data_IF_224504184302
#
_entry.id   IF_224504184302
#
_cell.length_a   1.000
_cell.length_b   1.000
_cell.length_c   1.000
_cell.angle_alpha   90.00
_cell.angle_beta   90.00
_cell.angle_gamma   90.00
#
_symmetry.space_group_name_H-M   'P 1'
#
loop_
_entity.id
_entity.type
_entity.pdbx_description
1 polymer ?
#
# COMPACT_ATOMS: atom_id res chain seq x y z
N UNK A 1 -62.96 12.89 8.96
CA UNK A 1 -61.78 12.99 8.96
C UNK A 1 -60.36 12.13 8.92
N UNK A 2 -60.36 12.23 7.48
CA UNK A 2 -59.42 11.46 6.97
C UNK A 2 -58.23 11.27 8.18
N UNK A 3 -57.60 9.91 8.20
CA UNK A 3 -56.34 9.57 8.59
C UNK A 3 -55.08 10.11 7.95
N UNK A 4 -54.19 11.11 8.36
CA UNK A 4 -53.13 10.94 7.97
C UNK A 4 -51.87 9.74 8.73
N UNK A 5 -52.32 8.87 8.20
CA UNK A 5 -51.00 7.12 8.55
C UNK A 5 -49.67 8.07 8.67
N UNK A 6 -49.09 8.05 9.39
CA UNK A 6 -47.52 8.66 9.44
C UNK A 6 -46.43 7.26 9.37
N UNK A 7 -46.24 7.07 7.92
CA UNK A 7 -45.50 5.89 7.41
C UNK A 7 -44.16 6.12 8.49
N UNK A 8 -43.75 5.16 9.48
CA UNK A 8 -42.85 5.01 10.07
C UNK A 8 -42.08 4.06 8.67
N UNK A 9 -40.57 5.27 8.60
CA UNK A 9 -39.74 4.66 7.89
C UNK A 9 -39.41 3.64 8.44
N UNK A 10 -39.15 2.32 7.69
CA UNK A 10 -38.41 1.24 7.92
C UNK A 10 -37.06 1.19 8.25
N UNK A 11 -36.70 1.64 9.98
CA UNK A 11 -35.36 1.35 10.74
C UNK A 11 -34.55 -0.09 9.55
N UNK A 12 -33.55 0.26 9.33
CA UNK A 12 -32.15 -0.72 8.71
C UNK A 12 -32.50 -1.66 7.47
N UNK A 13 -32.87 -1.05 6.12
CA UNK A 13 -32.25 -1.74 5.32
C UNK A 13 -30.85 -1.71 5.57
N UNK A 14 -30.20 -2.44 4.82
CA UNK A 14 -28.87 -2.46 3.95
C UNK A 14 -28.76 -1.80 3.00
N UNK A 15 -27.75 -0.37 3.14
CA UNK A 15 -27.53 0.41 1.92
C UNK A 15 -27.07 -0.13 0.61
N UNK A 16 -27.61 0.63 -0.99
CA UNK A 16 -27.28 -0.53 -1.58
C UNK A 16 -25.53 -0.72 -2.22
N UNK A 17 -25.51 -1.26 -2.85
CA UNK A 17 -23.91 -1.09 -3.40
C UNK A 17 -22.96 -0.05 -3.82
N UNK A 18 -24.71 0.47 -4.75
CA UNK A 18 -23.77 1.77 -5.33
C UNK A 18 -23.97 3.01 -4.16
N UNK A 19 -24.62 2.72 -3.23
CA UNK A 19 -24.76 3.88 -2.05
C UNK A 19 -23.33 3.31 -1.28
N UNK A 20 -22.91 2.25 -0.77
CA UNK A 20 -21.35 2.15 -0.55
C UNK A 20 -20.29 2.29 -1.37
N UNK A 21 -20.22 2.34 -2.52
CA UNK A 21 -19.38 2.51 -3.31
C UNK A 21 -19.05 4.30 -3.31
N UNK A 22 -20.19 5.01 -3.38
CA UNK A 22 -20.14 6.20 -3.45
C UNK A 22 -19.46 6.83 -2.33
N UNK A 23 -20.42 6.12 -0.75
CA UNK A 23 -19.98 6.92 0.53
C UNK A 23 -18.34 6.37 0.72
N UNK A 24 -18.25 5.25 0.38
CA UNK A 24 -16.18 4.88 -0.16
C UNK A 24 -15.05 6.02 -0.71
N UNK A 25 -15.71 6.22 -1.64
CA UNK A 25 -15.29 7.62 -2.88
C UNK A 25 -15.62 8.67 -2.19
N UNK A 26 -16.20 9.19 -1.45
CA UNK A 26 -16.45 10.22 -0.48
C UNK A 26 -14.96 10.34 0.71
N UNK A 27 -14.88 9.00 1.22
CA UNK A 27 -14.34 9.26 2.49
C UNK A 27 -12.71 9.11 1.75
N UNK A 28 -12.52 8.26 0.86
CA UNK A 28 -11.22 8.08 -0.18
C UNK A 28 -11.22 9.61 -0.17
N UNK A 29 -12.06 10.52 -0.83
CA UNK A 29 -11.54 11.66 -1.53
C UNK A 29 -11.11 12.66 -0.72
N UNK A 30 -11.10 12.50 0.63
CA UNK A 30 -10.82 13.34 1.99
C UNK A 30 -8.79 13.14 2.06
N UNK A 31 -8.63 12.09 1.27
CA UNK A 31 -7.27 11.57 1.71
C UNK A 31 -6.54 11.96 0.42
N UNK A 32 -7.48 12.31 -0.88
CA UNK A 32 -6.95 13.14 -1.96
C UNK A 32 -5.99 14.21 -1.98
N UNK A 33 -6.43 14.80 -0.83
CA UNK A 33 -5.32 16.50 -0.57
C UNK A 33 -3.92 15.58 0.25
N UNK A 34 -3.63 14.51 0.47
CA UNK A 34 -2.30 14.18 0.96
C UNK A 34 -1.65 13.46 -0.33
N UNK A 35 -0.32 13.77 -0.25
CA UNK A 35 0.82 13.33 -1.24
C UNK A 35 0.58 12.02 -0.95
N UNK A 36 0.95 11.02 -2.19
CA UNK A 36 1.18 9.64 -1.86
C UNK A 36 2.34 9.06 -1.28
N UNK A 37 3.17 9.75 -1.59
CA UNK A 37 4.19 9.96 -0.38
C UNK A 37 4.88 11.49 -0.26
N UNK A 38 5.08 11.45 1.10
CA UNK A 38 4.97 13.22 2.07
C UNK A 38 6.49 13.32 1.35
N UNK A 39 6.79 14.89 1.88
CA UNK A 39 7.86 15.15 2.00
C UNK A 39 8.78 14.92 3.25
N UNK A 40 10.12 14.88 2.87
CA UNK A 40 10.99 14.36 4.58
C UNK A 40 10.83 15.11 5.23
N UNK A 41 10.39 14.84 6.50
CA UNK A 41 10.06 15.56 7.65
C UNK A 41 10.87 14.97 8.89
N UNK A 42 11.37 15.89 9.78
CA UNK A 42 12.14 16.28 10.95
C UNK A 42 10.89 15.41 12.11
N UNK A 43 11.22 14.58 13.20
CA UNK A 43 10.14 13.92 13.97
C UNK A 43 9.77 14.88 15.00
N UNK A 44 9.98 16.24 14.94
CA UNK A 44 9.45 17.67 15.50
C UNK A 44 8.08 17.65 14.88
N UNK A 45 8.02 17.21 13.96
CA UNK A 45 6.53 17.24 12.69
C UNK A 45 5.18 16.22 13.80
N UNK A 46 6.16 15.44 13.69
CA UNK A 46 5.22 14.00 14.19
C UNK A 46 5.15 14.17 15.69
N UNK A 47 6.26 15.45 16.56
CA UNK A 47 5.81 15.47 18.07
C UNK A 47 4.49 16.62 18.16
N UNK A 48 4.84 17.68 17.46
CA UNK A 48 3.86 18.42 17.34
C UNK A 48 2.35 17.87 17.36
N UNK A 49 1.74 16.94 16.82
CA UNK A 49 0.56 16.00 16.61
C UNK A 49 -0.04 15.97 18.14
N UNK A 50 1.11 15.69 18.79
CA UNK A 50 1.02 14.38 20.30
C UNK A 50 0.92 15.35 22.12
N UNK A 51 1.32 17.02 20.99
CA UNK A 51 1.43 17.46 22.23
C UNK A 51 0.57 18.38 23.24
N UNK A 52 -0.49 17.86 22.48
CA UNK A 52 -1.84 18.50 23.14
C UNK A 52 -2.18 17.19 24.14
N UNK A 53 -1.49 16.71 24.88
CA UNK A 53 -2.12 15.63 26.03
C UNK A 53 -2.27 14.39 25.63
N UNK A 54 -0.63 14.18 24.96
CA UNK A 54 -0.77 12.45 24.49
C UNK A 54 0.85 12.14 25.35
N UNK A 55 1.26 12.19 26.46
CA UNK A 55 2.54 11.56 27.49
C UNK A 55 3.07 10.99 26.47
N UNK A 56 2.49 9.58 26.41
CA UNK A 56 2.53 7.93 26.05
C UNK A 56 3.11 8.20 24.81
N UNK A 57 2.23 8.63 23.72
CA UNK A 57 3.23 9.47 22.22
C UNK A 57 4.61 10.02 21.96
N UNK A 58 4.10 10.86 22.92
CA UNK A 58 5.39 11.61 23.35
C UNK A 58 6.76 11.22 23.66
N UNK A 59 6.76 10.25 25.02
CA UNK A 59 7.86 9.31 24.99
C UNK A 59 8.06 8.27 23.97
N UNK A 60 7.49 7.72 23.15
CA UNK A 60 7.49 7.16 22.19
C UNK A 60 8.90 8.13 21.30
N UNK A 61 8.11 8.90 20.91
CA UNK A 61 8.68 9.84 19.86
C UNK A 61 10.30 10.28 20.01
N UNK A 62 10.32 10.54 21.50
CA UNK A 62 11.76 10.57 22.02
C UNK A 62 12.59 9.71 21.99
N UNK A 63 12.20 8.21 22.11
CA UNK A 63 13.04 6.97 21.74
C UNK A 63 13.24 6.93 20.69
N UNK A 64 11.93 7.58 19.46
CA UNK A 64 12.27 7.04 18.22
C UNK A 64 13.51 8.03 17.57
N UNK A 65 13.85 9.46 18.33
CA UNK A 65 14.87 10.53 17.99
C UNK A 65 16.09 9.62 18.48
N UNK A 66 16.30 8.98 18.87
CA UNK A 66 17.62 8.28 19.62
C UNK A 66 18.36 7.38 18.18
N UNK A 67 17.28 7.28 17.25
CA UNK A 67 17.39 6.28 16.33
C UNK A 67 17.49 6.75 14.80
N UNK A 68 16.31 7.60 14.67
CA UNK A 68 15.35 8.35 13.45
C UNK A 68 16.12 10.11 13.26
N UNK A 69 16.62 10.40 12.19
CA UNK A 69 16.26 12.10 12.02
C UNK A 69 15.06 12.42 11.49
N UNK A 70 14.68 11.64 10.26
CA UNK A 70 13.61 11.86 9.49
C UNK A 70 12.81 11.10 9.35
N UNK A 71 11.36 11.51 8.45
CA UNK A 71 10.49 10.61 8.72
C UNK A 71 9.67 11.10 7.40
N UNK A 72 9.10 9.92 6.32
CA UNK A 72 8.02 10.66 5.37
C UNK A 72 6.93 9.67 5.37
N UNK A 73 5.61 10.38 5.24
CA UNK A 73 4.57 10.14 5.33
C UNK A 73 4.03 9.24 3.68
N UNK A 74 3.08 8.13 3.98
CA UNK A 74 2.75 7.78 3.31
C UNK A 74 0.51 8.02 3.41
N UNK A 75 0.34 8.35 2.35
CA UNK A 75 -1.36 7.68 2.35
C UNK A 75 -1.68 7.06 2.77
N UNK A 76 -3.03 7.14 3.86
CA UNK A 76 -3.40 5.99 4.34
C UNK A 76 -4.37 5.60 3.70
N UNK A 77 -4.43 5.07 2.41
CA UNK A 77 -5.43 4.54 1.37
C UNK A 77 -5.30 2.96 1.01
N UNK A 78 -4.89 2.46 2.13
CA UNK A 78 -4.83 1.21 2.30
C UNK A 78 -3.79 0.13 1.19
N UNK A 79 -3.08 1.02 0.58
CA UNK A 79 -1.67 0.84 -0.33
C UNK A 79 -0.31 1.36 0.39
N UNK A 80 -0.58 2.03 2.05
CA UNK A 80 0.73 2.16 2.27
C UNK A 80 1.94 1.58 2.89
N UNK A 81 1.62 0.59 3.41
CA UNK A 81 2.75 -0.31 3.29
C UNK A 81 3.54 -1.12 2.10
N UNK A 82 2.94 -1.17 0.51
CA UNK A 82 3.67 -1.50 -0.69
C UNK A 82 4.08 -0.33 -0.90
N UNK A 83 3.45 0.74 -0.61
CA UNK A 83 3.92 1.99 -1.28
C UNK A 83 4.87 2.78 -0.38
N UNK A 84 5.63 2.34 0.47
CA UNK A 84 6.40 2.89 1.68
C UNK A 84 7.33 1.70 1.59
N UNK A 85 7.07 0.65 1.34
CA UNK A 85 8.50 -0.71 0.84
C UNK A 85 8.59 -0.32 -0.17
N UNK A 86 8.45 0.05 -1.37
CA UNK A 86 9.33 -0.07 -2.69
C UNK A 86 9.63 1.51 -2.42
N UNK A 87 9.35 2.77 -2.14
CA UNK A 87 9.97 4.23 -2.11
C UNK A 87 11.25 4.26 -1.61
N UNK A 88 11.07 3.48 0.07
CA UNK A 88 12.24 3.51 0.68
C UNK A 88 13.73 2.68 0.54
N UNK A 89 13.30 1.45 -0.03
CA UNK A 89 14.07 0.89 -1.23
C UNK A 89 14.55 1.37 -2.01
N UNK A 90 13.99 2.20 -3.14
CA UNK A 90 14.38 2.77 -4.29
C UNK A 90 15.38 4.19 -3.42
N UNK A 91 15.05 4.83 -2.70
CA UNK A 91 15.11 6.28 -1.91
C UNK A 91 16.87 5.06 -1.58
N UNK A 92 16.99 4.16 -0.83
CA UNK A 92 17.95 3.54 -0.37
C UNK A 92 19.01 3.18 -1.41
N UNK A 93 18.38 2.40 -2.49
CA UNK A 93 19.36 2.27 -3.79
C UNK A 93 19.99 3.86 -4.43
N UNK A 94 19.20 5.20 -4.52
CA UNK A 94 19.76 5.99 -4.84
C UNK A 94 20.67 6.60 -3.95
N UNK A 95 20.37 6.84 -2.77
CA UNK A 95 21.65 7.04 -1.61
C UNK A 95 22.88 6.42 -1.37
N UNK A 96 22.89 5.31 -1.51
CA UNK A 96 23.61 4.14 -1.42
C UNK A 96 25.01 4.37 -2.76
N UNK A 97 23.90 4.67 -3.89
CA UNK A 97 24.80 4.20 -4.94
C UNK A 97 25.29 2.60 -5.15
N UNK A 98 24.51 1.70 -4.51
CA UNK A 98 24.60 0.39 -4.48
C UNK A 98 24.43 -0.37 -5.61
N UNK A 99 25.10 -0.64 -6.93
CA UNK A 99 25.13 -1.05 -8.02
C UNK A 99 24.50 -2.68 -7.97
N UNK A 100 25.37 -3.03 -6.66
CA UNK A 100 25.31 -4.63 -6.64
C UNK A 100 23.88 -4.89 -6.32
N UNK A 101 23.53 -4.17 -5.47
CA UNK A 101 22.65 -4.10 -4.92
C UNK A 101 20.97 -4.51 -5.89
N UNK A 102 21.66 -3.29 -6.45
CA UNK A 102 20.29 -2.57 -7.65
C UNK A 102 20.45 -4.00 -8.62
N UNK A 103 21.20 -4.44 -9.16
CA UNK A 103 21.19 -5.80 -9.96
C UNK A 103 20.96 -6.78 -9.72
N UNK A 104 21.03 -6.71 -8.56
CA UNK A 104 20.41 -8.39 -7.76
C UNK A 104 18.77 -7.95 -7.34
N UNK A 105 18.69 -7.03 -7.56
CA UNK A 105 16.80 -6.44 -6.97
C UNK A 105 16.39 -5.99 -8.54
N UNK A 106 17.19 -6.38 -9.55
CA UNK A 106 16.63 -5.71 -10.98
C UNK A 106 16.19 -7.03 -11.40
N UNK A 107 17.36 -8.46 -11.17
CA UNK A 107 16.93 -9.82 -11.29
C UNK A 107 16.02 -10.47 -10.23
N UNK A 108 15.49 -10.24 -9.09
CA UNK A 108 14.75 -10.60 -8.56
C UNK A 108 13.18 -10.29 -9.29
N UNK A 109 13.46 -8.81 -9.54
CA UNK A 109 12.04 -8.47 -10.11
C UNK A 109 11.92 -9.39 -11.64
N UNK A 110 13.16 -9.52 -12.49
CA UNK A 110 13.09 -10.27 -13.53
C UNK A 110 12.54 -12.30 -13.26
N UNK A 111 13.49 -12.49 -11.92
CA UNK A 111 13.08 -13.75 -11.61
C UNK A 111 11.31 -14.25 -11.18
N UNK A 112 10.59 -12.74 -10.93
CA UNK A 112 8.88 -13.22 -10.51
C UNK A 112 8.27 -13.73 -11.73
N UNK A 113 8.65 -12.71 -13.15
CA UNK A 113 8.03 -12.99 -14.51
C UNK A 113 7.23 -14.67 -14.62
N UNK A 114 8.05 -15.54 -15.00
CA UNK A 114 7.37 -17.00 -14.77
C UNK A 114 6.55 -17.22 -13.72
N UNK A 115 7.46 -16.78 -12.52
CA UNK A 115 6.59 -17.13 -11.27
C UNK A 115 4.86 -16.69 -11.13
N UNK A 116 4.63 -15.34 -11.69
CA UNK A 116 3.43 -15.00 -11.60
C UNK A 116 2.32 -15.68 -12.80
N UNK A 117 3.22 -15.85 -14.13
CA UNK A 117 2.87 -16.60 -14.82
C UNK A 117 2.06 -17.91 -14.28
N UNK A 118 3.06 -18.77 -13.73
CA UNK A 118 2.80 -19.83 -13.17
C UNK A 118 1.72 -20.16 -12.04
N UNK A 119 1.54 -18.60 -11.50
CA UNK A 119 0.36 -18.36 -11.00
C UNK A 119 -0.79 -17.95 -10.90
N UNK A 120 -1.36 -18.54 -12.70
CA UNK A 120 -2.33 -18.17 -13.40
C UNK A 120 -2.50 -16.70 -13.80
N UNK A 121 -1.59 -15.97 -13.77
CA UNK A 121 -1.54 -14.19 -13.52
C UNK A 121 -1.04 -14.48 -15.19
N UNK A 122 -2.12 -13.50 -16.22
CA UNK A 122 -1.35 -13.45 -17.65
C UNK A 122 -0.15 -11.81 -17.36
N UNK A 123 0.56 -12.69 -18.63
CA UNK A 123 1.47 -11.37 -18.51
C UNK A 123 1.17 -9.81 -18.54
N UNK A 124 0.35 -9.59 -19.75
CA UNK A 124 -0.34 -8.42 -19.93
C UNK A 124 -0.85 -7.20 -18.86
N UNK A 125 -0.85 -8.39 -18.15
CA UNK A 125 -1.73 -8.16 -17.21
C UNK A 125 -0.30 -7.04 -15.86
N UNK A 126 0.66 -7.35 -16.31
CA UNK A 126 1.88 -6.99 -14.90
C UNK A 126 2.98 -6.46 -15.76
N UNK A 127 3.47 -6.72 -17.39
CA UNK A 127 4.63 -5.94 -17.84
C UNK A 127 4.64 -4.94 -17.60
N UNK A 128 4.11 -4.16 -18.04
CA UNK A 128 3.89 -2.37 -17.85
C UNK A 128 4.44 -1.89 -16.33
N UNK A 129 3.88 -2.23 -15.45
CA UNK A 129 4.21 -2.71 -14.04
C UNK A 129 5.80 -2.99 -13.99
N UNK A 130 5.96 -3.42 -14.18
CA UNK A 130 7.72 -4.56 -13.82
C UNK A 130 8.32 -3.60 -14.83
N UNK A 131 8.40 -3.41 -15.96
CA UNK A 131 9.38 -2.64 -16.46
C UNK A 131 9.50 -1.13 -16.45
N UNK A 132 8.38 -0.92 -15.81
CA UNK A 132 8.39 0.69 -15.34
C UNK A 132 9.48 0.82 -14.02
N UNK A 133 9.22 -0.49 -13.41
CA UNK A 133 10.12 -0.47 -11.93
C UNK A 133 11.34 -1.22 -12.15
N UNK A 134 12.13 -1.81 -13.06
CA UNK A 134 13.06 -1.76 -14.01
C UNK A 134 13.87 -0.83 -14.03
N UNK A 135 12.91 0.11 -15.07
CA UNK A 135 13.22 1.28 -15.58
C UNK A 135 13.89 2.27 -14.23
N UNK A 136 13.19 2.36 -13.53
CA UNK A 136 13.47 3.21 -12.30
C UNK A 136 14.75 2.64 -11.93
N UNK A 137 14.90 1.57 -11.42
CA UNK A 137 16.02 1.15 -11.11
C UNK A 137 17.04 1.55 -12.32
N UNK A 138 17.30 1.14 -13.07
CA UNK A 138 18.40 1.76 -14.26
C UNK A 138 18.84 2.92 -13.83
N UNK A 139 17.31 3.88 -14.09
CA UNK A 139 17.77 5.55 -14.19
C UNK A 139 18.39 5.59 -12.80
N UNK A 140 18.07 5.14 -11.77
CA UNK A 140 18.86 5.30 -10.41
C UNK A 140 20.04 5.01 -10.49
N UNK A 141 20.66 3.97 -11.07
CA UNK A 141 21.85 3.23 -11.52
C UNK A 141 22.66 4.10 -12.31
N UNK A 142 21.89 4.99 -13.14
CA UNK A 142 22.78 5.20 -14.55
C UNK A 142 22.97 7.12 -13.74
N UNK A 143 22.11 7.52 -12.67
CA UNK A 143 22.46 8.57 -12.23
C UNK A 143 21.37 9.83 -12.96
N UNK A 144 20.57 8.81 -13.85
CA UNK A 144 19.46 9.97 -14.84
C UNK A 144 17.83 10.30 -14.01
N UNK A 145 17.79 9.61 -12.76
CA UNK A 145 16.82 9.68 -11.61
C UNK A 145 17.17 10.21 -10.81
N UNK A 146 17.20 11.39 -10.41
CA UNK A 146 16.97 12.07 -8.93
C UNK A 146 15.87 11.88 -7.50
N UNK A 147 16.39 12.26 -6.19
CA UNK A 147 15.06 12.42 -5.46
C UNK A 147 14.23 12.62 -5.57
N UNK A 148 14.12 13.97 -6.45
CA UNK A 148 12.95 14.96 -6.28
C UNK A 148 11.78 14.11 -7.31
N UNK A 149 12.69 13.83 -8.67
CA UNK A 149 11.97 13.03 -9.55
C UNK A 149 11.59 11.94 -9.52
N UNK A 150 12.61 10.73 -8.27
CA UNK A 150 11.35 9.69 -7.46
C UNK A 150 10.57 10.10 -6.78
N UNK A 151 10.88 11.04 -5.98
CA UNK A 151 9.22 11.52 -5.57
C UNK A 151 8.05 12.29 -6.09
N UNK A 152 8.66 12.67 -7.50
CA UNK A 152 7.32 13.18 -7.86
C UNK A 152 6.74 12.08 -8.58
N UNK A 153 7.41 10.94 -9.33
CA UNK A 153 6.91 9.66 -9.91
C UNK A 153 5.98 8.54 -8.82
N UNK A 154 6.40 8.77 -7.73
CA UNK A 154 5.66 8.18 -6.45
C UNK A 154 4.79 9.17 -5.76
N UNK A 155 4.42 10.47 -6.38
CA UNK A 155 2.98 11.37 -5.92
C UNK A 155 1.77 10.86 -7.16
N UNK A 156 2.61 10.36 -8.62
CA UNK A 156 1.67 10.57 -9.54
C UNK A 156 0.49 9.39 -9.03
N UNK A 157 -0.52 9.18 -9.91
CA UNK A 157 -0.99 8.28 -9.22
C UNK A 157 -0.96 6.82 -10.48
N UNK A 158 -0.78 7.19 -11.58
CA UNK A 158 -0.71 5.83 -12.61
C UNK A 158 0.61 5.55 -11.69
N UNK A 159 2.12 5.77 -11.94
CA UNK A 159 2.92 5.12 -11.65
C UNK A 159 3.15 4.33 -10.20
N UNK A 160 2.83 5.37 -9.38
CA UNK A 160 2.90 4.34 -7.82
C UNK A 160 1.62 3.64 -8.21
N UNK A 161 0.25 3.43 -8.36
CA UNK A 161 -0.76 2.19 -8.30
C UNK A 161 -0.02 1.14 -9.25
N UNK A 162 0.16 1.57 -10.03
CA UNK A 162 0.88 -0.20 -11.47
C UNK A 162 2.41 -0.74 -10.17
N UNK A 163 3.23 0.08 -9.73
CA UNK A 163 4.06 -0.53 -8.87
C UNK A 163 3.49 -1.22 -7.90
N UNK A 164 2.72 -0.69 -7.13
CA UNK A 164 1.87 -1.32 -5.65
C UNK A 164 0.90 -2.51 -6.29
N UNK A 165 0.49 -2.66 -7.71
CA UNK A 165 -0.28 -3.68 -8.24
C UNK A 165 0.67 -5.03 -8.07
N UNK A 166 1.88 -4.24 -8.97
CA UNK A 166 2.33 -5.51 -9.29
C UNK A 166 3.59 -6.36 -7.85
N UNK A 167 3.76 -5.26 -6.79
CA UNK A 167 4.20 -5.65 -5.39
C UNK A 167 2.90 -6.50 -4.90
N UNK A 168 1.48 -6.32 -4.89
CA UNK A 168 0.21 -7.05 -4.47
C UNK A 168 0.30 -8.78 -5.18
N UNK A 169 0.97 -8.51 -6.22
CA UNK A 169 0.48 -9.69 -7.64
C UNK A 169 1.93 -11.09 -6.92
N UNK A 170 3.02 -10.19 -6.77
CA UNK A 170 4.42 -11.13 -6.06
C UNK A 170 3.77 -11.45 -4.49
N UNK A 171 3.29 -10.62 -4.08
CA UNK A 171 2.92 -11.24 -2.35
C UNK A 171 1.55 -12.32 -2.83
N UNK A 172 1.23 -12.06 -3.37
CA UNK A 172 0.01 -12.84 -3.45
C UNK A 172 0.28 -14.27 -4.33
N UNK A 173 1.31 -14.19 -5.47
CA UNK A 173 2.08 -15.33 -5.86
C UNK A 173 2.79 -16.39 -5.00
N UNK A 174 3.53 -15.73 -3.72
CA UNK A 174 4.14 -16.18 -2.82
C UNK A 174 3.47 -16.98 -1.94
N UNK A 175 2.31 -16.31 -1.49
CA UNK A 175 1.51 -16.70 -0.68
C UNK A 175 1.14 -18.15 -1.21
N UNK A 176 0.27 -18.27 -2.23
CA UNK A 176 -0.22 -19.38 -3.31
C UNK A 176 0.97 -20.29 -3.45
N UNK A 177 2.56 -19.95 -3.43
CA UNK A 177 3.24 -20.94 -3.89
C UNK A 177 3.93 -21.16 -2.84
N UNK A 178 3.69 -21.14 -1.78
CA UNK A 178 3.95 -21.38 -0.48
C UNK A 178 2.82 -22.09 0.19
N UNK A 179 1.70 -22.44 0.10
CA UNK A 179 0.54 -22.46 0.77
C UNK A 179 0.36 -23.14 1.90
N UNK A 180 1.23 -24.61 2.01
CA UNK A 180 1.89 -25.00 3.29
C UNK A 180 2.11 -24.23 4.50
N UNK A 181 2.59 -23.54 4.01
CA UNK A 181 3.42 -22.62 4.79
C UNK A 181 2.65 -21.32 5.44
N UNK A 182 1.64 -21.02 4.53
CA UNK A 182 0.68 -19.83 5.37
C UNK A 182 -0.18 -20.38 5.64
N UNK A 183 -1.07 -21.46 4.75
CA UNK A 183 -2.72 -21.69 5.46
C UNK A 183 -2.56 -21.58 6.95
N UNK A 184 -1.64 -22.16 7.48
CA UNK A 184 -2.03 -21.93 9.37
C UNK A 184 -2.01 -20.55 9.71
N UNK A 185 -2.07 -19.65 8.72
CA UNK A 185 -1.95 -18.13 10.03
C UNK A 185 -2.51 -17.62 8.94
N UNK A 186 -3.52 -18.10 8.01
CA UNK A 186 -4.88 -17.51 7.74
C UNK A 186 -5.87 -18.28 8.35
N UNK A 187 -6.17 -16.45 9.43
CA UNK A 187 -7.78 -16.53 10.00
C UNK A 187 -9.10 -16.58 9.59
N UNK A 188 -9.90 -17.62 10.35
CA UNK A 188 -11.50 -17.56 9.75
C UNK A 188 -11.32 -18.31 8.18
N UNK A 189 -10.53 -19.61 7.78
CA UNK A 189 -10.44 -20.04 7.16
C UNK A 189 -11.15 -22.06 8.19
N UNK A 190 -11.12 -21.81 8.82
CA UNK A 190 -11.67 -23.07 9.86
C UNK A 190 -12.36 -22.73 10.92
N UNK A 191 -12.67 -21.76 11.17
CA UNK A 191 -13.61 -21.09 12.29
C UNK A 191 -14.99 -21.11 12.23
N UNK A 192 -15.53 -21.73 11.46
CA UNK A 192 -16.82 -21.51 10.62
C UNK A 192 -17.10 -23.29 10.56
N UNK A 193 -17.82 -23.90 11.31
CA UNK A 193 -18.40 -25.28 11.34
C UNK A 193 -19.21 -25.03 10.05
N UNK A 194 -19.11 -26.12 8.89
CA UNK A 194 -19.65 -26.56 7.86
C UNK A 194 -21.43 -26.32 7.78
N UNK A 195 -21.76 -25.26 7.04
CA UNK A 195 -23.33 -25.40 7.09
C UNK A 195 -23.95 -26.27 7.09
N UNK A 196 -24.72 -26.55 8.25
CA UNK A 196 -25.85 -27.44 8.04
C UNK A 196 -26.74 -26.83 6.83
N UNK A 197 -26.87 -27.72 5.99
CA UNK A 197 -28.05 -27.79 5.45
C UNK A 197 -29.13 -28.57 5.67
N UNK A 198 -30.02 -28.00 6.68
CA UNK A 198 -30.70 -29.12 7.05
C UNK A 198 -31.77 -29.57 5.92
N UNK A 199 -31.92 -30.76 5.75
CA UNK A 199 -32.67 -31.09 4.76
C UNK A 199 -34.09 -31.68 4.70
#
# INVERSE_FOLDING_TARGET
KMEGSTEAQPANERPSDYDIVQYGNEIRAQQNNIPYVGAMETLESLRKEYEAGNDVFLRKINKLEEHYCNLRRTRGDGNCFYRAFIFAYLEHLLVSGDKGEADRFARVIQGWKPKLVESGIQELVFEDAMELLLEQVSNITNGSLGLEALEGAYREDLASNLVVMLLRMVVSAEIRRREDFFLPFIMGMYDDPPVSVDA
#
